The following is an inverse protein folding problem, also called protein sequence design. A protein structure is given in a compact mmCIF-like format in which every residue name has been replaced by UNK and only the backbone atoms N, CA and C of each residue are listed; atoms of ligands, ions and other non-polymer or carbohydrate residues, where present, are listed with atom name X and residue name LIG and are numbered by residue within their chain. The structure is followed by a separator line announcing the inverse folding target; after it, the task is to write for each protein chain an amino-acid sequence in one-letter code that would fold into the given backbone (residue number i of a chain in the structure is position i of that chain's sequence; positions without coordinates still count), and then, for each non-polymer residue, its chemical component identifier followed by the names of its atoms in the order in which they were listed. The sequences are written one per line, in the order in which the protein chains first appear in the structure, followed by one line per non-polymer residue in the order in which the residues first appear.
data_IF_092022040533
#
_entry.id   IF_092022040533
#
_cell.length_a   1.000
_cell.length_b   1.000
_cell.length_c   1.000
_cell.angle_alpha   90.00
_cell.angle_beta   90.00
_cell.angle_gamma   90.00
#
_symmetry.space_group_name_H-M   'P 1'
#
loop_
_entity.id
_entity.type
_entity.pdbx_description
1 polymer ?
#
# COMPACT_ATOMS: atom_id res chain seq x y z
N UNK A 1 6.40 8.58 58.43
CA UNK A 1 6.49 10.11 59.13
C UNK A 1 8.00 10.09 60.03
N UNK A 2 8.30 11.74 59.92
CA UNK A 2 9.22 11.84 61.32
C UNK A 2 8.54 11.88 62.41
N UNK A 3 8.79 11.68 63.60
CA UNK A 3 8.12 12.23 64.65
C UNK A 3 9.58 13.26 65.61
N UNK A 4 9.18 14.24 66.34
CA UNK A 4 10.31 15.04 67.12
C UNK A 4 9.31 16.10 67.96
N UNK A 5 10.03 16.77 68.48
CA UNK A 5 9.43 17.77 69.76
C UNK A 5 10.14 19.08 69.59
N UNK A 6 9.07 20.14 69.41
CA UNK A 6 9.12 21.68 69.12
C UNK A 6 10.05 22.38 69.96
N UNK A 7 10.86 22.27 69.90
CA UNK A 7 12.00 23.77 70.97
C UNK A 7 11.67 24.72 70.36
N UNK A 8 11.98 25.61 69.69
CA UNK A 8 11.93 26.99 69.09
C UNK A 8 11.31 27.38 68.02
N UNK A 9 10.24 28.37 68.17
CA UNK A 9 9.78 28.90 66.31
C UNK A 9 10.33 30.34 66.31
N UNK A 10 10.91 30.22 65.18
CA UNK A 10 11.41 31.41 64.43
C UNK A 10 10.87 31.73 63.54
N UNK A 11 9.81 32.68 63.12
CA UNK A 11 9.32 32.66 61.74
C UNK A 11 8.56 31.69 61.94
N UNK A 12 8.72 31.56 60.50
CA UNK A 12 8.07 30.68 59.68
C UNK A 12 8.46 29.31 59.66
N UNK A 13 9.38 29.17 60.76
CA UNK A 13 10.49 27.85 60.67
C UNK A 13 10.86 27.48 62.37
N UNK A 14 9.91 25.99 62.70
CA UNK A 14 10.30 25.43 64.00
C UNK A 14 11.52 24.65 63.45
N UNK A 15 12.42 24.58 65.26
CA UNK A 15 13.55 23.53 65.12
C UNK A 15 13.01 22.32 66.30
N UNK A 16 13.04 21.34 65.62
CA UNK A 16 12.49 20.32 66.04
C UNK A 16 13.36 19.24 66.40
N UNK A 17 13.48 18.85 67.90
CA UNK A 17 14.34 17.53 68.31
C UNK A 17 13.71 16.40 67.51
N UNK A 18 14.54 15.35 67.41
CA UNK A 18 14.25 13.83 66.88
C UNK A 18 14.71 13.12 67.66
N UNK A 19 13.83 11.91 67.78
CA UNK A 19 14.30 10.87 68.80
C UNK A 19 15.62 10.54 69.09
N UNK A 20 16.43 10.37 67.52
CA UNK A 20 17.69 10.64 67.59
C UNK A 20 18.78 11.27 67.76
N UNK A 21 18.13 11.95 68.56
CA UNK A 21 18.77 13.66 69.39
C UNK A 21 19.46 14.39 68.19
N UNK A 22 19.18 14.85 66.69
CA UNK A 22 19.18 15.66 65.75
C UNK A 22 18.02 16.72 66.02
N UNK A 23 18.84 18.12 65.82
CA UNK A 23 18.09 18.87 65.60
C UNK A 23 18.07 19.89 64.02
N UNK A 24 16.31 19.78 63.96
CA UNK A 24 15.69 19.69 62.46
C UNK A 24 14.96 21.49 62.41
N UNK A 25 15.79 21.99 61.08
CA UNK A 25 14.71 23.36 61.05
C UNK A 25 13.90 22.58 60.10
N UNK A 26 12.19 22.68 60.73
CA UNK A 26 11.09 22.21 59.88
C UNK A 26 9.94 23.16 59.21
N UNK A 27 9.25 23.78 58.12
CA UNK A 27 8.47 24.83 58.02
C UNK A 27 7.52 24.66 58.93
N UNK A 28 6.96 25.60 59.20
CA UNK A 28 5.85 25.77 60.36
C UNK A 28 4.30 25.25 59.30
N UNK A 29 3.88 24.37 59.71
CA UNK A 29 2.05 23.90 58.79
C UNK A 29 1.47 25.51 59.47
N UNK A 30 0.43 25.48 58.02
CA UNK A 30 -0.66 26.35 58.38
C UNK A 30 -1.27 26.49 60.14
N UNK A 31 -1.48 25.06 60.35
CA UNK A 31 -2.31 25.10 61.65
C UNK A 31 -1.30 25.69 63.15
N UNK A 32 -0.27 25.66 62.74
CA UNK A 32 0.63 26.18 64.15
C UNK A 32 1.14 25.14 64.73
N UNK A 33 1.79 25.34 65.29
CA UNK A 33 2.57 24.77 66.67
C UNK A 33 3.31 25.22 67.65
N UNK A 34 3.24 24.62 68.64
CA UNK A 34 3.96 25.26 69.88
C UNK A 34 5.33 24.60 70.41
N UNK A 35 6.35 25.64 71.30
CA UNK A 35 7.20 24.96 72.03
C UNK A 35 6.86 23.95 72.85
N UNK A 36 7.49 22.65 72.85
CA UNK A 36 7.22 21.57 73.59
C UNK A 36 6.13 20.56 73.07
N UNK A 37 5.31 20.98 71.65
CA UNK A 37 4.64 20.08 71.07
C UNK A 37 5.15 18.89 70.29
N UNK A 38 4.97 17.59 70.56
CA UNK A 38 5.42 16.45 69.89
C UNK A 38 4.62 16.21 68.53
N UNK A 39 5.05 16.84 67.47
CA UNK A 39 4.62 16.40 66.24
C UNK A 39 5.23 15.56 65.29
N UNK A 40 4.45 15.42 64.22
CA UNK A 40 5.28 14.38 63.00
C UNK A 40 4.59 15.31 62.25
N UNK A 41 5.61 15.22 61.00
CA UNK A 41 5.87 15.96 59.58
C UNK A 41 6.34 13.92 58.85
N UNK A 42 5.84 14.67 57.47
CA UNK A 42 6.69 13.95 56.53
C UNK A 42 5.95 14.14 55.44
N UNK A 43 6.75 14.06 54.25
CA UNK A 43 5.89 14.77 53.08
C UNK A 43 5.09 13.72 52.58
N UNK A 44 3.88 13.76 52.67
CA UNK A 44 2.69 12.75 52.29
C UNK A 44 3.44 12.54 50.61
N UNK A 45 3.95 11.48 49.99
CA UNK A 45 4.13 11.21 48.71
C UNK A 45 2.83 10.98 48.20
N UNK A 46 1.77 12.18 48.20
CA UNK A 46 1.04 11.80 47.53
C UNK A 46 0.96 11.53 45.78
N UNK A 47 0.72 10.13 45.76
CA UNK A 47 0.73 9.26 44.46
C UNK A 47 -0.21 10.10 43.31
N UNK A 48 -0.28 11.49 43.29
CA UNK A 48 -0.69 11.90 42.14
C UNK A 48 0.26 12.02 41.01
N UNK A 49 0.10 10.77 40.30
CA UNK A 49 0.05 10.55 39.06
C UNK A 49 0.33 12.09 38.15
N UNK A 50 1.12 12.30 38.17
CA UNK A 50 1.57 14.18 37.71
C UNK A 50 0.86 13.98 35.97
N UNK A 51 -0.30 14.80 35.98
CA UNK A 51 -1.28 14.75 34.94
C UNK A 51 -0.39 15.11 34.15
N UNK A 52 0.51 15.38 33.31
CA UNK A 52 1.95 15.18 32.29
C UNK A 52 1.68 13.77 31.62
N UNK A 53 2.08 12.77 33.19
CA UNK A 53 2.25 11.53 32.77
C UNK A 53 0.85 11.03 32.38
N UNK A 54 -0.21 11.37 32.72
CA UNK A 54 -1.66 10.80 32.13
C UNK A 54 -1.94 11.38 31.20
N UNK A 55 -1.53 12.78 30.25
CA UNK A 55 -1.89 13.13 29.23
C UNK A 55 -0.47 12.49 28.30
N UNK A 56 0.68 12.34 28.35
CA UNK A 56 1.20 11.50 27.76
C UNK A 56 0.72 10.09 27.69
N UNK A 57 0.40 9.18 28.56
CA UNK A 57 -0.16 7.92 28.12
C UNK A 57 -1.53 7.89 27.64
N UNK A 58 -2.53 8.87 27.38
CA UNK A 58 -3.34 9.65 26.69
C UNK A 58 -2.81 9.66 25.28
N UNK A 59 -1.99 10.69 24.68
CA UNK A 59 -1.40 10.53 23.37
C UNK A 59 -0.87 9.34 23.18
N UNK A 60 -0.16 8.85 23.56
CA UNK A 60 -0.06 7.53 23.13
C UNK A 60 -0.60 6.66 22.96
N UNK A 61 -2.02 6.56 23.63
CA UNK A 61 -2.91 5.64 23.38
C UNK A 61 -3.62 6.00 22.43
N UNK A 62 -3.51 7.73 21.84
CA UNK A 62 -4.35 8.01 20.88
C UNK A 62 -3.66 7.68 19.50
N UNK A 63 -2.52 8.31 19.65
CA UNK A 63 -1.40 8.15 18.49
C UNK A 63 -0.95 6.83 17.68
N UNK A 64 -1.02 5.88 18.93
CA UNK A 64 -0.10 4.63 18.37
C UNK A 64 -1.59 3.94 17.45
N UNK A 65 -2.78 3.56 17.84
CA UNK A 65 -3.52 3.36 16.76
C UNK A 65 -4.27 4.00 15.34
N UNK A 66 -3.99 5.28 16.37
CA UNK A 66 -4.12 6.52 14.76
C UNK A 66 -3.04 6.20 13.65
N UNK A 67 -1.39 5.96 14.45
CA UNK A 67 -0.23 5.73 13.58
C UNK A 67 -0.90 4.30 12.18
N UNK A 68 -1.28 2.84 13.21
CA UNK A 68 -1.56 1.81 12.86
C UNK A 68 -2.70 1.91 12.09
N UNK A 69 -3.82 2.52 12.08
CA UNK A 69 -4.48 2.90 10.87
C UNK A 69 -3.93 3.66 9.84
N UNK A 70 -3.45 5.15 10.26
CA UNK A 70 -2.88 5.28 8.85
C UNK A 70 -1.73 4.32 7.96
N UNK A 71 -0.64 3.75 8.93
CA UNK A 71 0.13 2.58 7.71
C UNK A 71 -0.70 1.80 7.44
N UNK A 72 -1.95 0.91 8.01
CA UNK A 72 -3.14 0.54 7.29
C UNK A 72 -3.30 0.69 6.01
N UNK A 73 -4.22 1.72 6.30
CA UNK A 73 -5.14 2.50 4.88
C UNK A 73 -3.84 3.34 3.83
N UNK A 74 -2.69 4.03 4.30
CA UNK A 74 -2.51 5.07 3.62
C UNK A 74 -1.03 4.39 3.50
N UNK A 75 -0.50 2.99 3.77
CA UNK A 75 0.75 2.40 3.12
C UNK A 75 1.08 2.13 1.54
N UNK A 76 -0.56 1.88 1.05
CA UNK A 76 -0.58 1.29 -0.24
C UNK A 76 0.04 2.23 -0.98
N UNK A 77 0.85 2.64 -2.02
CA UNK A 77 1.11 3.57 -2.71
C UNK A 77 -0.22 3.70 -3.86
N UNK A 78 0.30 4.82 -4.76
CA UNK A 78 -0.92 5.31 -5.57
C UNK A 78 -0.98 3.43 -6.78
N UNK A 79 -1.87 3.72 -7.47
CA UNK A 79 -1.82 2.12 -8.27
C UNK A 79 -0.67 3.17 -9.81
N UNK A 80 -0.43 2.17 -10.09
CA UNK A 80 1.19 2.08 -11.02
C UNK A 80 0.56 1.52 -12.16
N UNK A 81 0.02 0.84 -11.99
CA UNK A 81 -0.76 -0.36 -13.35
C UNK A 81 -2.20 -0.89 -12.50
N UNK A 82 -2.87 -1.38 -13.59
CA UNK A 82 -4.24 -2.09 -13.92
C UNK A 82 -3.66 -3.31 -14.37
N UNK A 83 -3.87 -4.45 -13.53
CA UNK A 83 -4.22 -5.57 -14.11
C UNK A 83 -5.21 -6.70 -13.99
N UNK A 84 -5.78 -6.79 -15.40
CA UNK A 84 -7.11 -7.61 -15.61
C UNK A 84 -6.66 -8.71 -15.92
N UNK A 85 -8.47 -9.92 -15.50
CA UNK A 85 -8.14 -11.18 -15.31
C UNK A 85 -9.30 -11.21 -15.84
N UNK A 86 -9.21 -12.26 -17.32
CA UNK A 86 -10.87 -12.39 -17.82
C UNK A 86 -10.47 -14.04 -17.64
N UNK A 87 -11.82 -14.88 -16.91
CA UNK A 87 -11.30 -16.28 -16.75
C UNK A 87 -13.02 -16.50 -17.19
N UNK A 88 -13.93 -15.57 -17.02
CA UNK A 88 -15.54 -15.56 -17.21
C UNK A 88 -15.82 -16.01 -15.84
N UNK A 89 -15.66 -15.49 -14.66
CA UNK A 89 -15.16 -14.20 -14.27
C UNK A 89 -14.25 -13.21 -14.68
N UNK A 90 -14.51 -11.94 -15.29
CA UNK A 90 -13.40 -10.72 -15.43
C UNK A 90 -13.27 -9.88 -13.79
N UNK A 91 -12.43 -9.66 -13.77
CA UNK A 91 -11.98 -8.75 -12.55
C UNK A 91 -10.76 -7.94 -12.73
N UNK A 92 -10.53 -6.89 -12.39
CA UNK A 92 -9.45 -5.91 -12.59
C UNK A 92 -8.88 -5.19 -10.82
N UNK A 93 -7.46 -5.51 -11.45
CA UNK A 93 -7.19 -5.22 -9.58
C UNK A 93 -6.08 -3.47 -10.22
N UNK A 94 -5.64 -2.95 -9.51
CA UNK A 94 -4.86 -1.99 -9.18
C UNK A 94 -3.68 -2.27 -8.60
N UNK A 95 -2.48 -2.05 -8.59
CA UNK A 95 -1.36 -2.41 -7.99
C UNK A 95 -0.61 -0.78 -8.09
N UNK A 96 0.32 -0.81 -6.95
CA UNK A 96 1.24 0.36 -6.17
C UNK A 96 2.72 -0.89 -6.95
N UNK A 97 3.67 0.02 -6.68
CA UNK A 97 5.22 -0.06 -6.85
C UNK A 97 5.42 -0.85 -6.67
N UNK A 98 5.29 -1.44 -5.52
CA UNK A 98 5.17 -2.86 -4.48
C UNK A 98 4.59 -3.78 -5.12
N UNK A 99 4.06 -3.90 -6.62
CA UNK A 99 3.11 -4.77 -6.85
C UNK A 99 1.73 -5.19 -5.99
N UNK A 100 1.59 -4.18 -4.17
CA UNK A 100 0.80 -5.11 -3.93
C UNK A 100 -0.89 -3.96 -4.75
N UNK A 101 -1.97 -5.25 -4.43
CA UNK A 101 -3.62 -4.85 -4.66
C UNK A 101 -3.35 -3.57 -3.62
N UNK A 102 -4.09 -2.72 -4.76
CA UNK A 102 -4.78 -1.27 -3.63
C UNK A 102 -6.04 -0.83 -4.14
N UNK A 103 -6.68 -2.05 -5.69
CA UNK A 103 -7.52 -1.53 -5.62
C UNK A 103 -8.38 -3.01 -6.51
N UNK A 104 -9.48 -3.14 -6.22
CA UNK A 104 -10.37 -4.27 -6.95
C UNK A 104 -11.56 -3.82 -7.43
N UNK A 105 -11.78 -4.23 -8.31
CA UNK A 105 -13.06 -4.44 -9.46
C UNK A 105 -13.50 -5.63 -9.98
N UNK A 106 -14.96 -5.95 -10.15
CA UNK A 106 -15.46 -7.23 -10.72
C UNK A 106 -15.76 -5.96 -11.62
N UNK A 107 -15.82 -6.60 -13.10
CA UNK A 107 -16.25 -6.29 -14.25
C UNK A 107 -17.49 -6.80 -14.74
N UNK A 108 -18.02 -8.41 -13.94
CA UNK A 108 -19.45 -8.77 -14.19
C UNK A 108 -19.34 -9.58 -13.16
N UNK A 109 -20.94 -10.01 -13.45
CA UNK A 109 -21.29 -10.66 -11.65
C UNK A 109 -20.93 -11.70 -11.63
N UNK A 110 -19.91 -12.43 -11.85
CA UNK A 110 -19.11 -13.86 -11.50
C UNK A 110 -17.92 -13.16 -10.82
N UNK A 111 -17.44 -11.89 -11.69
CA UNK A 111 -16.18 -11.11 -10.87
C UNK A 111 -16.70 -11.10 -9.27
N UNK A 112 -18.10 -10.44 -9.66
CA UNK A 112 -18.64 -10.10 -7.92
C UNK A 112 -18.47 -11.29 -7.10
N UNK A 113 -18.61 -12.10 -7.30
CA UNK A 113 -18.98 -13.89 -6.63
C UNK A 113 -17.31 -14.30 -6.13
N UNK A 114 -16.73 -13.79 -6.95
CA UNK A 114 -14.81 -14.38 -6.79
C UNK A 114 -14.80 -13.31 -5.49
N UNK A 115 -14.60 -11.91 -6.13
CA UNK A 115 -14.54 -10.56 -5.00
C UNK A 115 -15.00 -10.79 -3.70
N UNK A 116 -16.15 -11.19 -3.84
CA UNK A 116 -16.83 -11.04 -2.27
C UNK A 116 -16.28 -11.53 -1.08
N UNK A 117 -15.55 -12.69 -2.18
CA UNK A 117 -14.70 -13.91 -0.87
C UNK A 117 -13.36 -13.93 -0.54
N UNK A 118 -12.85 -12.80 -1.10
CA UNK A 118 -11.16 -12.64 -1.56
C UNK A 118 -10.45 -11.82 -0.48
N UNK A 119 -9.52 -11.89 -0.31
CA UNK A 119 -8.24 -10.95 0.78
C UNK A 119 -7.63 -10.43 -0.45
N UNK A 120 -7.73 -9.38 -0.90
CA UNK A 120 -6.91 -8.68 -2.25
C UNK A 120 -5.93 -7.89 -1.11
N UNK A 121 -6.67 -6.73 -0.77
CA UNK A 121 -6.32 -5.25 -0.15
C UNK A 121 -4.74 -5.70 1.11
N UNK A 122 -3.98 -4.97 -0.14
CA UNK A 122 -2.58 -5.06 0.50
C UNK A 122 -1.64 -6.55 0.37
N UNK A 123 -2.46 -7.33 0.20
CA UNK A 123 -1.68 -8.48 -0.01
C UNK A 123 -0.91 -8.25 -1.69
N UNK A 124 0.25 -8.76 -2.15
CA UNK A 124 1.01 -9.15 -3.18
C UNK A 124 -0.01 -9.55 -4.49
N UNK A 125 -0.07 -9.24 -5.82
CA UNK A 125 -0.46 -9.39 -6.87
C UNK A 125 -0.74 -11.17 -7.00
N UNK A 126 0.56 -11.72 -6.60
CA UNK A 126 0.90 -12.91 -7.13
C UNK A 126 -0.54 -13.65 -6.39
N UNK A 127 -0.34 -13.75 -4.85
CA UNK A 127 -1.10 -14.22 -4.06
C UNK A 127 -2.45 -14.18 -4.06
N UNK A 128 -3.16 -12.93 -4.75
CA UNK A 128 -4.56 -12.45 -4.72
C UNK A 128 -4.81 -13.47 -6.11
N UNK A 129 -3.17 -13.53 -7.28
CA UNK A 129 -4.20 -13.78 -8.70
C UNK A 129 -4.21 -15.82 -8.03
N UNK A 130 -3.46 -16.12 -7.13
CA UNK A 130 -3.30 -17.29 -6.70
C UNK A 130 -4.95 -17.83 -6.42
N UNK A 131 -5.27 -17.26 -5.21
CA UNK A 131 -6.50 -17.38 -4.89
C UNK A 131 -7.88 -16.69 -5.86
N UNK A 132 -7.59 -16.21 -6.40
CA UNK A 132 -8.47 -15.61 -7.61
C UNK A 132 -8.28 -17.36 -8.40
N UNK A 133 -7.63 -17.73 -9.00
CA UNK A 133 -7.51 -18.89 -9.69
C UNK A 133 -7.90 -20.13 -8.94
N UNK A 134 -7.58 -20.47 -7.66
CA UNK A 134 -7.95 -21.46 -6.70
C UNK A 134 -9.65 -21.30 -6.83
N UNK A 135 -10.55 -19.78 -6.26
CA UNK A 135 -12.08 -19.85 -6.55
C UNK A 135 -12.67 -20.10 -8.02
N UNK A 136 -11.76 -20.04 -9.43
CA UNK A 136 -12.31 -20.23 -10.11
C UNK A 136 -12.30 -21.38 -10.74
N UNK A 137 -10.96 -22.68 -10.23
CA UNK A 137 -11.32 -24.10 -10.36
C UNK A 137 -12.28 -24.13 -9.42
N UNK A 138 -12.59 -24.10 -8.18
CA UNK A 138 -13.49 -24.57 -7.13
C UNK A 138 -14.70 -24.43 -7.48
N UNK A 139 -15.09 -23.12 -8.11
CA UNK A 139 -16.47 -22.80 -8.31
C UNK A 139 -16.66 -23.49 -9.91
N UNK A 140 -15.84 -23.71 -10.88
CA UNK A 140 -15.85 -24.70 -12.16
C UNK A 140 -15.91 -23.77 -13.41
N UNK A 141 -15.38 -22.22 -13.08
CA UNK A 141 -15.48 -21.15 -14.30
C UNK A 141 -13.64 -22.10 -15.26
N UNK A 142 -13.08 -22.44 -15.02
CA UNK A 142 -11.77 -22.99 -15.25
C UNK A 142 -12.20 -24.82 -14.97
N UNK A 143 -12.89 -25.62 -16.20
CA UNK A 143 -12.81 -27.11 -16.31
C UNK A 143 -11.34 -27.51 -17.31
N UNK A 144 -10.97 -28.86 -16.81
CA UNK A 144 -9.86 -29.23 -17.58
C UNK A 144 -10.64 -29.63 -18.65
N UNK A 145 -9.82 -30.18 -19.51
CA UNK A 145 -10.66 -30.21 -20.67
C UNK A 145 -10.14 -29.53 -22.18
N UNK A 146 -8.88 -28.69 -21.57
CA UNK A 146 -8.81 -27.83 -22.88
C UNK A 146 -10.13 -26.56 -23.08
N UNK A 147 -11.24 -26.42 -22.36
CA UNK A 147 -12.21 -25.30 -22.25
C UNK A 147 -12.29 -24.16 -21.66
N UNK A 148 -10.83 -23.79 -20.95
CA UNK A 148 -10.86 -22.45 -20.15
C UNK A 148 -9.63 -21.74 -20.62
N UNK A 149 -9.65 -21.19 -20.87
CA UNK A 149 -8.47 -19.98 -20.82
C UNK A 149 -8.25 -18.95 -19.71
N UNK A 150 -7.19 -18.36 -19.16
CA UNK A 150 -7.11 -17.05 -18.38
C UNK A 150 -6.12 -16.31 -19.13
N UNK A 151 -7.12 -15.19 -19.45
CA UNK A 151 -6.08 -13.96 -20.09
C UNK A 151 -5.98 -13.07 -19.12
N UNK A 152 -4.27 -12.99 -18.56
CA UNK A 152 -3.92 -11.94 -17.62
C UNK A 152 -3.65 -10.53 -18.51
N UNK A 153 -4.42 -9.40 -18.44
CA UNK A 153 -3.89 -8.13 -19.45
C UNK A 153 -3.19 -7.41 -18.05
N UNK A 154 -1.70 -6.61 -18.44
CA UNK A 154 -1.50 -5.48 -17.51
C UNK A 154 -1.72 -4.38 -18.46
N UNK A 155 -2.09 -3.35 -17.47
CA UNK A 155 -2.13 -1.75 -18.55
C UNK A 155 -1.49 -0.62 -17.35
N UNK A 156 -0.47 0.06 -17.84
CA UNK A 156 0.18 0.83 -17.07
C UNK A 156 -0.66 2.04 -17.16
N UNK A 157 -0.82 2.83 -15.83
CA UNK A 157 -1.49 4.15 -15.85
C UNK A 157 -0.91 4.99 -16.81
N UNK A 158 -1.42 5.52 -17.52
CA UNK A 158 -1.21 6.96 -18.34
C UNK A 158 -0.39 8.37 -17.37
N UNK A 159 1.02 8.17 -17.87
CA UNK A 159 2.09 9.84 -17.59
C UNK A 159 2.45 9.27 -16.51
N UNK A 160 3.06 7.97 -16.74
CA UNK A 160 4.61 7.24 -15.51
C UNK A 160 5.14 6.48 -16.87
N UNK A 161 5.31 6.81 -18.04
CA UNK A 161 6.25 5.85 -18.83
C UNK A 161 5.62 5.62 -20.28
N UNK A 162 4.66 6.39 -20.73
CA UNK A 162 4.42 6.39 -21.89
C UNK A 162 5.92 6.73 -23.10
N UNK A 163 6.35 5.43 -23.00
CA UNK A 163 7.43 5.16 -24.37
C UNK A 163 6.39 4.42 -25.42
N UNK A 164 6.63 4.54 -26.58
CA UNK A 164 5.85 3.38 -27.67
C UNK A 164 5.80 2.40 -27.18
N UNK A 165 4.99 1.44 -27.28
CA UNK A 165 5.64 0.24 -27.60
C UNK A 165 6.97 -0.72 -28.46
N UNK A 166 7.48 -1.21 -27.58
CA UNK A 166 8.67 -2.02 -28.60
C UNK A 166 8.00 -2.62 -29.75
N UNK A 167 8.32 -1.67 -30.82
CA UNK A 167 8.05 -2.82 -32.31
C UNK A 167 8.86 -3.83 -32.25
N UNK A 168 7.82 -4.62 -33.30
CA UNK A 168 8.44 -6.18 -32.81
C UNK A 168 9.57 -6.09 -33.91
N UNK A 169 10.09 -6.65 -33.16
CA UNK A 169 11.72 -6.61 -33.61
C UNK A 169 11.89 -6.84 -35.31
N UNK A 170 11.54 -5.81 -36.15
CA UNK A 170 12.02 -6.75 -37.62
C UNK A 170 13.34 -6.80 -37.98
N UNK A 171 14.10 -7.26 -38.21
CA UNK A 171 15.40 -7.96 -38.49
C UNK A 171 16.03 -7.25 -39.44
N UNK A 172 16.80 -5.85 -39.34
CA UNK A 172 17.31 -5.09 -40.18
C UNK A 172 19.16 -4.68 -39.30
N UNK A 173 19.55 -4.99 -40.39
CA UNK A 173 21.27 -4.82 -40.29
C UNK A 173 21.68 -3.65 -39.06
N UNK A 174 23.28 -3.51 -39.10
CA UNK A 174 23.62 -2.81 -38.05
C UNK A 174 23.50 -1.21 -38.36
N UNK A 175 23.35 -0.05 -38.00
CA UNK A 175 23.37 1.77 -38.18
C UNK A 175 24.88 1.73 -38.37
N UNK A 176 25.23 1.94 -38.90
CA UNK A 176 26.67 2.97 -39.44
C UNK A 176 26.88 4.07 -38.59
N UNK A 177 27.80 4.62 -37.47
CA UNK A 177 27.83 5.37 -36.49
C UNK A 177 27.98 7.06 -37.39
N UNK A 178 27.20 7.90 -37.02
CA UNK A 178 27.41 9.16 -37.71
C UNK A 178 28.52 9.67 -36.98
N UNK A 179 29.12 10.85 -37.37
CA UNK A 179 31.19 11.73 -37.08
C UNK A 179 30.29 13.07 -35.88
N UNK A 180 31.53 12.98 -35.15
CA UNK A 180 31.57 13.89 -34.29
C UNK A 180 30.86 15.08 -34.68
N UNK A 181 29.93 15.72 -34.14
CA UNK A 181 29.42 17.51 -34.51
C UNK A 181 29.88 18.59 -33.22
N UNK A 182 30.60 18.84 -33.25
CA UNK A 182 31.37 20.52 -32.24
C UNK A 182 30.27 20.35 -30.75
N UNK A 183 30.93 20.81 -30.14
CA UNK A 183 30.59 21.98 -28.53
C UNK A 183 30.21 22.72 -28.98
N UNK A 184 28.46 23.06 -27.92
CA UNK A 184 27.95 24.32 -28.29
C UNK A 184 27.77 24.58 -26.49
N UNK A 185 27.99 25.93 -26.43
CA UNK A 185 28.39 26.62 -24.71
C UNK A 185 26.71 26.67 -24.30
N UNK A 186 27.16 26.41 -22.92
CA UNK A 186 26.16 26.45 -21.67
C UNK A 186 25.33 27.45 -21.62
N UNK A 187 23.76 27.76 -21.85
CA UNK A 187 22.88 28.66 -22.18
C UNK A 187 22.12 28.09 -21.02
N UNK A 188 21.96 29.82 -20.03
CA UNK A 188 21.18 29.93 -18.70
C UNK A 188 20.32 29.12 -18.39
N UNK A 189 20.89 28.69 -16.83
CA UNK A 189 20.03 27.72 -15.98
C UNK A 189 18.29 27.86 -16.33
N UNK A 190 17.55 26.73 -17.12
CA UNK A 190 16.05 26.43 -17.01
C UNK A 190 15.60 26.34 -15.51
N UNK A 191 14.96 26.54 -14.45
CA UNK A 191 14.79 26.20 -13.45
C UNK A 191 13.93 24.88 -13.92
N UNK A 192 14.03 23.81 -13.31
CA UNK A 192 13.13 22.86 -13.77
C UNK A 192 11.62 23.02 -12.80
N UNK A 193 10.69 22.97 -14.18
CA UNK A 193 9.49 23.31 -13.30
C UNK A 193 9.05 22.45 -11.93
N UNK A 194 8.09 22.45 -11.22
CA UNK A 194 7.35 21.47 -10.60
C UNK A 194 7.36 20.31 -10.59
N UNK A 195 6.82 19.78 -12.18
CA UNK A 195 6.72 18.53 -12.22
C UNK A 195 8.16 17.71 -12.39
N UNK A 196 9.33 18.60 -12.63
CA UNK A 196 10.60 17.35 -12.51
C UNK A 196 11.36 17.49 -10.91
N UNK A 197 10.94 18.31 -10.55
CA UNK A 197 11.43 18.25 -8.79
C UNK A 197 10.79 17.14 -8.12
N UNK A 198 9.53 16.50 -8.72
CA UNK A 198 8.14 15.06 -8.10
C UNK A 198 9.23 14.12 -8.54
N UNK A 199 9.97 14.25 -9.56
CA UNK A 199 10.13 12.91 -10.05
C UNK A 199 12.05 12.77 -9.23
N UNK A 200 12.67 13.61 -8.39
CA UNK A 200 13.72 13.40 -7.90
C UNK A 200 13.69 13.02 -6.54
N UNK A 201 12.52 12.57 -5.61
CA UNK A 201 12.21 11.75 -5.05
C UNK A 201 12.76 10.36 -4.43
N UNK A 202 14.04 10.10 -3.85
CA UNK A 202 14.92 8.92 -3.84
C UNK A 202 14.16 7.71 -3.00
N UNK A 203 13.49 8.21 -2.50
CA UNK A 203 12.44 7.08 -1.78
C UNK A 203 10.93 6.26 -2.65
N UNK A 204 11.18 7.02 -4.23
CA UNK A 204 9.68 6.65 -4.64
C UNK A 204 10.57 5.53 -5.88
N UNK A 205 10.10 4.11 -5.14
CA UNK A 205 10.59 2.98 -6.14
C UNK A 205 9.92 3.42 -7.70
N UNK A 206 10.61 3.34 -8.98
CA UNK A 206 9.97 3.40 -10.22
C UNK A 206 9.14 2.55 -10.33
N UNK A 207 7.79 2.27 -11.37
CA UNK A 207 6.80 1.78 -11.77
C UNK A 207 7.28 0.38 -12.00
N UNK A 208 6.55 -0.94 -11.30
CA UNK A 208 7.21 -2.15 -11.98
C UNK A 208 6.89 -2.10 -13.38
N UNK A 209 8.08 -2.78 -14.17
CA UNK A 209 8.27 -3.02 -15.41
C UNK A 209 6.68 -4.11 -15.93
N UNK A 210 5.39 -3.60 -16.89
CA UNK A 210 4.55 -4.41 -17.33
C UNK A 210 4.65 -5.46 -17.54
N UNK A 211 6.02 -5.75 -18.44
CA UNK A 211 6.08 -6.72 -19.14
C UNK A 211 6.33 -8.12 -17.79
N UNK A 212 7.22 -7.31 -16.91
CA UNK A 212 7.88 -8.20 -15.63
C UNK A 212 6.15 -8.78 -14.62
N UNK A 213 5.39 -7.49 -15.02
CA UNK A 213 4.05 -7.96 -13.97
C UNK A 213 3.42 -9.22 -14.54
N UNK A 214 3.22 -8.81 -15.87
CA UNK A 214 2.39 -10.01 -16.83
C UNK A 214 2.94 -11.24 -16.95
N UNK A 215 4.15 -11.38 -16.47
CA UNK A 215 5.05 -12.89 -16.64
C UNK A 215 4.83 -13.09 -15.35
N UNK A 216 4.79 -12.23 -14.53
CA UNK A 216 4.57 -13.15 -13.21
C UNK A 216 3.23 -13.04 -12.74
N UNK A 217 2.29 -12.42 -12.88
CA UNK A 217 0.92 -12.64 -13.04
C UNK A 217 0.57 -14.15 -13.61
N UNK A 218 1.15 -14.18 -14.77
CA UNK A 218 0.95 -15.20 -15.73
C UNK A 218 1.47 -16.68 -14.78
N UNK A 219 2.57 -16.58 -14.41
CA UNK A 219 3.31 -18.15 -13.58
C UNK A 219 2.54 -17.90 -12.44
N UNK A 220 1.92 -17.00 -11.78
CA UNK A 220 1.08 -17.69 -10.24
C UNK A 220 -0.02 -18.43 -11.09
N UNK A 221 -0.88 -17.75 -11.89
CA UNK A 221 -1.69 -18.47 -12.78
C UNK A 221 -1.82 -19.70 -12.83
N UNK A 222 -0.15 -19.87 -13.42
CA UNK A 222 -0.51 -21.51 -14.29
C UNK A 222 0.44 -22.50 -12.93
N UNK A 223 1.37 -21.95 -12.49
CA UNK A 223 1.12 -23.30 -10.95
C UNK A 223 0.16 -23.93 -9.88
N UNK A 224 -1.04 -22.25 -10.16
CA UNK A 224 -1.99 -22.78 -9.26
C UNK A 224 -3.41 -24.05 -10.36
N UNK A 225 -2.72 -23.92 -11.78
CA UNK A 225 -3.84 -24.72 -12.35
C UNK A 225 -2.77 -26.11 -12.31
N UNK A 226 -1.63 -26.25 -12.30
CA UNK A 226 -0.62 -27.07 -12.41
C UNK A 226 -0.95 -28.15 -11.27
N UNK A 227 -0.88 -27.08 -10.05
CA UNK A 227 -1.09 -28.37 -8.61
C UNK A 227 -2.56 -28.66 -8.72
N UNK A 228 -3.55 -28.09 -9.39
CA UNK A 228 -4.51 -28.66 -9.06
C UNK A 228 -5.17 -29.47 -10.53
N UNK A 229 -4.04 -29.56 -11.21
CA UNK A 229 -4.17 -30.90 -12.39
C UNK A 229 -5.30 -30.36 -13.64
N UNK A 230 -5.32 -28.80 -13.01
CA UNK A 230 -5.82 -28.56 -14.58
C UNK A 230 -5.59 -27.73 -15.46
N UNK A 231 -5.98 -28.69 -16.77
CA UNK A 231 -5.31 -27.93 -18.15
C UNK A 231 -5.97 -27.14 -18.65
N UNK A 232 -5.18 -25.53 -18.50
CA UNK A 232 -5.71 -24.61 -18.83
C UNK A 232 -4.73 -23.51 -19.36
N UNK A 233 -5.14 -22.89 -20.65
CA UNK A 233 -4.27 -22.17 -21.30
C UNK A 233 -4.36 -20.78 -20.32
N UNK A 234 -3.28 -20.02 -19.87
CA UNK A 234 -2.64 -19.13 -19.46
C UNK A 234 -1.90 -17.77 -20.13
N UNK A 235 -2.74 -17.07 -20.71
CA UNK A 235 -2.23 -15.87 -21.64
C UNK A 235 -2.12 -14.56 -20.86
N UNK A 236 -0.44 -13.78 -21.59
CA UNK A 236 -0.57 -12.46 -20.81
C UNK A 236 -0.41 -11.68 -22.02
N UNK A 237 -1.03 -10.74 -22.08
CA UNK A 237 -0.70 -9.19 -22.92
C UNK A 237 -0.87 -8.32 -22.41
N UNK A 238 -0.33 -6.85 -22.62
CA UNK A 238 -0.02 -5.67 -22.21
C UNK A 238 -0.91 -5.33 -23.35
N UNK A 239 -1.40 -3.98 -22.54
CA UNK A 239 -2.63 -2.85 -23.26
C UNK A 239 -2.04 -1.46 -22.69
N UNK A 240 -2.19 -0.56 -23.69
CA UNK A 240 -1.93 0.98 -23.66
C UNK A 240 -3.11 1.49 -22.51
N UNK A 241 -2.84 2.57 -22.01
CA UNK A 241 -3.81 3.16 -20.97
C UNK A 241 -4.95 3.74 -22.02
N UNK A 242 -4.72 4.26 -22.89
CA UNK A 242 -5.86 4.56 -24.14
C UNK A 242 -7.11 3.19 -24.81
N UNK A 243 -6.34 1.60 -24.36
CA UNK A 243 -7.51 0.68 -24.67
C UNK A 243 -8.31 0.45 -23.76
N UNK A 244 -7.49 0.47 -22.41
CA UNK A 244 -8.17 0.32 -21.23
C UNK A 244 -9.64 1.31 -20.89
N UNK A 245 -9.09 2.60 -21.09
CA UNK A 245 -10.15 3.78 -21.20
C UNK A 245 -11.44 3.38 -22.18
N UNK A 246 -11.31 3.09 -23.43
CA UNK A 246 -12.04 2.76 -24.66
C UNK A 246 -12.82 1.48 -23.92
N UNK A 247 -12.06 0.30 -23.22
CA UNK A 247 -12.49 -0.92 -22.55
C UNK A 247 -13.63 -0.59 -22.14
N UNK A 248 -13.16 0.64 -20.85
CA UNK A 248 -14.44 1.19 -19.55
C UNK A 248 -15.93 1.63 -20.34
N UNK A 249 -15.33 2.31 -21.65
CA UNK A 249 -16.78 3.00 -21.99
C UNK A 249 -17.37 1.59 -22.97
N UNK A 250 -17.03 1.00 -23.12
CA UNK A 250 -17.80 -0.33 -23.81
C UNK A 250 -18.04 -1.13 -23.08
N UNK A 251 -17.81 -1.07 -21.18
CA UNK A 251 -17.86 -2.17 -19.94
C UNK A 251 -17.21 -3.61 -20.74
N UNK A 252 -16.13 -3.52 -21.44
CA UNK A 252 -15.25 -4.45 -21.38
C UNK A 252 -13.90 -4.52 -20.60
N UNK A 253 -13.52 -5.75 -19.87
CA UNK A 253 -12.24 -5.85 -19.47
C UNK A 253 -11.12 -5.32 -20.82
N UNK A 254 -9.75 -4.98 -20.50
CA UNK A 254 -8.95 -4.35 -21.05
C UNK A 254 -8.24 -5.34 -22.25
N UNK A 255 -8.03 -6.31 -21.52
CA UNK A 255 -7.57 -8.05 -21.96
C UNK A 255 -8.37 -7.79 -23.40
N UNK A 256 -10.09 -8.14 -23.17
CA UNK A 256 -11.15 -8.57 -24.17
C UNK A 256 -11.12 -7.49 -25.09
N UNK A 257 -10.82 -6.35 -24.82
CA UNK A 257 -10.67 -5.53 -25.91
C UNK A 257 -9.15 -5.59 -26.61
N UNK A 258 -8.09 -5.53 -26.42
CA UNK A 258 -7.18 -6.03 -26.45
C UNK A 258 -7.06 -6.75 -27.32
N UNK A 259 -7.78 -8.25 -27.10
CA UNK A 259 -8.03 -9.38 -28.06
C UNK A 259 -9.14 -9.28 -28.88
N UNK A 260 -10.36 -8.67 -29.11
CA UNK A 260 -11.07 -7.95 -30.19
C UNK A 260 -10.13 -7.06 -30.89
N UNK A 261 -9.15 -6.36 -30.58
CA UNK A 261 -8.72 -5.48 -31.51
C UNK A 261 -6.87 -5.96 -32.80
N UNK A 262 -6.48 -7.23 -31.90
CA UNK A 262 -5.73 -8.08 -32.24
C UNK A 262 -6.43 -9.18 -33.74
N UNK A 263 -7.71 -9.29 -33.16
CA UNK A 263 -8.13 -10.32 -34.14
C UNK A 263 -8.76 -9.53 -35.05
N UNK A 264 -9.28 -8.27 -34.99
CA UNK A 264 -9.45 -7.74 -36.25
C UNK A 264 -8.37 -7.15 -37.15
N UNK A 265 -7.38 -6.97 -36.61
CA UNK A 265 -6.09 -6.69 -36.98
C UNK A 265 -5.26 -7.89 -37.81
N UNK A 266 -5.94 -9.05 -37.53
CA UNK A 266 -5.80 -10.19 -38.53
C UNK A 266 -6.25 -10.68 -39.55
N UNK A 267 -7.73 -9.58 -39.83
CA UNK A 267 -8.49 -10.21 -40.74
C UNK A 267 -9.58 -10.72 -40.23
N UNK A 268 -9.72 -11.51 -39.01
CA UNK A 268 -11.22 -12.37 -38.11
C UNK A 268 -12.16 -11.49 -38.41
N UNK A 269 -13.07 -11.86 -38.62
CA UNK A 269 -14.44 -10.93 -38.37
C UNK A 269 -15.33 -11.49 -37.35
N UNK A 270 -15.13 -10.99 -36.02
CA UNK A 270 -15.44 -11.15 -34.94
C UNK A 270 -16.68 -10.12 -34.42
N UNK A 271 -17.99 -10.43 -33.88
CA UNK A 271 -18.79 -9.34 -33.57
C UNK A 271 -18.33 -8.74 -32.44
N UNK A 272 -18.22 -7.48 -31.37
CA UNK A 272 -17.83 -7.08 -30.54
C UNK A 272 -18.67 -7.87 -29.53
N UNK A 273 -19.91 -7.79 -29.73
CA UNK A 273 -20.63 -8.84 -28.29
C UNK A 273 -20.12 -10.45 -28.18
N UNK A 274 -19.55 -10.68 -28.90
CA UNK A 274 -18.85 -12.44 -28.68
C UNK A 274 -18.20 -12.12 -27.58
N UNK A 275 -17.04 -11.12 -27.54
CA UNK A 275 -16.16 -10.25 -26.42
C UNK A 275 -17.22 -10.11 -25.08
N UNK A 276 -18.63 -9.69 -25.19
CA UNK A 276 -18.95 -8.98 -24.23
C UNK A 276 -19.39 -10.32 -23.02
N UNK A 277 -19.90 -11.42 -23.31
CA UNK A 277 -20.64 -12.44 -23.07
C UNK A 277 -20.14 -14.11 -23.44
N UNK A 278 -18.91 -14.10 -24.48
CA UNK A 278 -18.06 -15.77 -24.47
C UNK A 278 -17.39 -15.69 -23.37
N UNK A 279 -16.75 -16.96 -23.17
CA UNK A 279 -15.68 -17.08 -22.80
C UNK A 279 -14.56 -16.41 -23.27
N UNK A 280 -12.97 -16.24 -23.09
CA UNK A 280 -12.05 -15.82 -23.62
C UNK A 280 -11.49 -16.94 -23.92
#
# INVERSE_FOLDING_TARGET
MKKGVVLEIRGNRATVLTPDGRFLRVRLPAEGWYPGDEVTWGRERSFYLRPALVMACLLVLLLVPAAMAYRHFWALGPVVAYVSVDINPSLEFGVDARERVCLARALNPDGEQILAGLRWRGRSLDDVLADVTVQAVEKGYVRGEGRGAILVTVTPVAGRGDGPPPEPAKGGSPPEAPAAQTAGEPGAGEQPGPAALRERLPWRKPPPDPARVRDEAVRAASRVLEQRGVRAAVKGLAASAEVREQAERLNLSAGRLALYLVAREAGIEVALEQFRTGPV
#
